data_IF_828196118503
#
_entry.id   IF_828196118503
#
_cell.length_a   1.000
_cell.length_b   1.000
_cell.length_c   1.000
_cell.angle_alpha   90.00
_cell.angle_beta   90.00
_cell.angle_gamma   90.00
#
_symmetry.space_group_name_H-M   'P 1'
#
loop_
_entity.id
_entity.type
_entity.pdbx_description
1 polymer ?
#
# COMPACT_ATOMS: atom_id res chain seq x y z
N UNK A 1 -32.61 1.73 -7.17
CA UNK A 1 -31.36 1.23 -7.58
C UNK A 1 -30.78 -0.45 -7.20
N UNK A 2 -30.53 -1.20 -7.85
CA UNK A 2 -29.49 -2.21 -7.68
C UNK A 2 -28.34 -2.54 -7.53
N UNK A 3 -27.67 -3.27 -6.75
CA UNK A 3 -25.87 -3.14 -6.53
C UNK A 3 -25.35 -2.98 -8.09
N UNK A 4 -25.73 -3.46 -8.78
CA UNK A 4 -25.23 -3.45 -10.07
C UNK A 4 -24.85 -1.47 -10.78
N UNK A 5 -26.05 -1.19 -10.60
CA UNK A 5 -26.22 0.44 -11.05
C UNK A 5 -25.90 0.85 -9.98
N UNK A 6 -25.56 0.73 -8.51
CA UNK A 6 -24.53 1.06 -7.51
C UNK A 6 -23.35 1.07 -7.94
N UNK A 7 -22.82 0.01 -8.28
CA UNK A 7 -21.22 0.27 -8.46
C UNK A 7 -21.04 1.12 -10.01
N UNK A 8 -21.90 0.97 -11.13
CA UNK A 8 -21.52 1.83 -12.02
C UNK A 8 -21.38 3.77 -11.78
N UNK A 9 -22.44 3.92 -10.77
CA UNK A 9 -22.71 5.12 -10.44
C UNK A 9 -21.64 5.43 -9.76
N UNK A 10 -21.13 4.69 -8.54
CA UNK A 10 -19.67 5.02 -7.96
C UNK A 10 -18.52 5.31 -8.64
N UNK A 11 -18.50 4.51 -9.93
CA UNK A 11 -17.49 4.16 -10.64
C UNK A 11 -17.52 5.33 -11.64
N UNK A 12 -18.42 6.35 -11.96
CA UNK A 12 -18.30 7.49 -12.63
C UNK A 12 -17.96 8.84 -11.45
N UNK A 13 -18.25 8.63 -10.37
CA UNK A 13 -18.00 9.84 -9.55
C UNK A 13 -16.80 9.36 -8.94
N UNK A 14 -16.50 8.49 -8.59
CA UNK A 14 -15.16 7.76 -7.95
C UNK A 14 -13.90 7.49 -8.73
N UNK A 15 -14.30 7.04 -10.24
CA UNK A 15 -13.42 5.99 -10.81
C UNK A 15 -12.81 4.72 -10.21
N UNK A 16 -13.29 4.58 -8.85
CA UNK A 16 -13.38 2.92 -8.45
C UNK A 16 -13.80 2.33 -8.69
N UNK A 17 -13.50 1.18 -9.68
CA UNK A 17 -13.91 0.18 -9.78
C UNK A 17 -14.62 -1.19 -9.20
N UNK A 18 -15.68 -0.74 -8.63
CA UNK A 18 -16.25 -2.10 -7.56
C UNK A 18 -16.15 -3.77 -7.98
N UNK A 19 -16.09 -3.86 -9.07
CA UNK A 19 -16.53 -4.87 -9.60
C UNK A 19 -15.22 -6.05 -9.92
N UNK A 20 -13.55 -4.87 -9.40
CA UNK A 20 -13.10 -5.72 -9.13
C UNK A 20 -12.35 -5.99 -7.55
N UNK A 21 -13.20 -5.67 -7.00
CA UNK A 21 -13.49 -6.14 -5.53
C UNK A 21 -14.25 -7.08 -5.24
N UNK A 22 -13.35 -7.80 -4.10
CA UNK A 22 -14.66 -8.99 -3.67
C UNK A 22 -15.92 -8.99 -3.60
N UNK A 23 -16.78 -8.98 -4.11
CA UNK A 23 -18.69 -8.55 -4.18
C UNK A 23 -18.94 -8.56 -2.74
N UNK A 24 -18.71 -10.06 -2.42
CA UNK A 24 -20.04 -10.15 -1.15
C UNK A 24 -19.32 -9.40 0.39
N UNK A 25 -17.68 -9.37 0.14
CA UNK A 25 -17.02 -9.04 1.48
C UNK A 25 -17.57 -7.26 1.26
N UNK A 26 -17.30 -6.92 -0.25
CA UNK A 26 -17.48 -5.06 -0.48
C UNK A 26 -19.25 -4.28 -0.28
N UNK A 27 -19.81 -5.31 -0.69
CA UNK A 27 -20.85 -5.13 -0.68
C UNK A 27 -21.71 -5.16 0.82
N UNK A 28 -21.35 -6.00 1.45
CA UNK A 28 -21.48 -6.31 3.23
C UNK A 28 -21.08 -5.02 3.45
N UNK A 29 -19.76 -4.48 3.51
CA UNK A 29 -19.20 -3.26 4.32
C UNK A 29 -19.66 -2.02 3.56
N UNK A 30 -20.20 -1.46 2.72
CA UNK A 30 -21.09 -1.06 1.96
C UNK A 30 -22.03 -0.83 2.66
N UNK A 31 -23.01 -1.61 2.62
CA UNK A 31 -24.64 -1.76 3.56
C UNK A 31 -24.19 -1.07 4.68
N UNK A 32 -23.41 -1.84 5.30
CA UNK A 32 -23.05 -1.21 6.76
C UNK A 32 -23.14 0.27 6.83
N UNK A 33 -21.92 0.69 5.76
CA UNK A 33 -21.72 2.26 5.57
C UNK A 33 -23.14 3.12 5.65
N UNK A 34 -23.28 2.95 4.59
CA UNK A 34 -24.98 2.95 4.05
C UNK A 34 -25.87 3.42 4.89
N UNK A 35 -25.76 2.48 6.48
CA UNK A 35 -26.61 2.21 7.52
C UNK A 35 -26.44 3.13 8.59
N UNK A 36 -25.03 3.23 8.69
CA UNK A 36 -24.20 4.12 9.84
C UNK A 36 -24.53 5.80 9.26
N UNK A 37 -24.21 5.94 7.64
CA UNK A 37 -24.95 7.17 7.18
C UNK A 37 -26.12 7.47 7.39
N UNK A 38 -27.02 6.99 7.69
CA UNK A 38 -28.71 7.18 8.07
C UNK A 38 -29.78 6.61 6.43
N UNK A 39 -28.91 6.45 5.00
CA UNK A 39 -29.56 5.71 4.17
C UNK A 39 -30.23 4.72 4.43
N UNK A 40 -31.27 4.37 3.45
CA UNK A 40 -31.85 2.99 3.66
C UNK A 40 -32.05 2.30 2.18
N UNK A 41 -31.01 2.98 1.78
CA UNK A 41 -30.95 2.32 -0.03
C UNK A 41 -30.02 3.46 -0.65
N UNK A 42 -29.34 2.15 -2.17
CA UNK A 42 -28.75 3.06 -2.78
C UNK A 42 -28.62 4.44 -3.04
N UNK A 43 -29.89 4.58 -3.78
CA UNK A 43 -29.87 5.36 -4.81
C UNK A 43 -29.89 6.77 -3.87
N UNK A 44 -30.70 6.81 -3.02
CA UNK A 44 -30.64 7.94 -1.52
C UNK A 44 -29.06 8.70 -1.45
N UNK A 45 -28.23 7.28 -0.88
CA UNK A 45 -26.58 7.52 -0.82
C UNK A 45 -25.83 7.80 -1.93
N UNK A 46 -26.48 7.63 -3.10
CA UNK A 46 -25.16 7.70 -4.34
C UNK A 46 -25.81 9.48 -4.62
N UNK A 47 -27.15 9.65 -4.39
CA UNK A 47 -27.56 10.92 -4.80
C UNK A 47 -26.65 11.97 -3.60
N UNK A 48 -26.52 11.59 -2.53
CA UNK A 48 -26.00 12.20 -1.23
C UNK A 48 -24.42 12.62 -1.46
N UNK A 49 -23.80 11.62 -2.08
CA UNK A 49 -22.34 11.67 -2.21
C UNK A 49 -22.18 12.27 -3.64
N UNK A 50 -22.87 12.84 -4.26
CA UNK A 50 -23.05 13.57 -5.72
C UNK A 50 -23.32 14.95 -5.21
N UNK A 51 -23.83 15.15 -3.94
CA UNK A 51 -23.96 16.73 -3.77
C UNK A 51 -22.64 17.28 -2.26
N UNK A 52 -22.13 15.73 -1.87
CA UNK A 52 -21.26 16.29 -0.03
C UNK A 52 -20.07 15.58 -0.60
N UNK A 53 -18.99 16.59 -0.59
CA UNK A 53 -17.90 15.88 -1.17
C UNK A 53 -17.00 15.41 0.48
N UNK A 54 -17.34 15.60 1.46
CA UNK A 54 -17.04 15.04 2.64
C UNK A 54 -17.47 13.73 2.84
N UNK A 55 -18.70 13.76 2.88
CA UNK A 55 -19.55 12.06 2.83
C UNK A 55 -19.03 11.54 1.91
N UNK A 56 -18.34 11.79 0.42
CA UNK A 56 -17.77 11.24 -0.82
C UNK A 56 -16.45 10.63 0.01
N UNK A 57 -15.54 11.77 0.42
CA UNK A 57 -14.19 11.56 1.34
C UNK A 57 -14.55 9.96 2.38
N UNK A 58 -15.49 10.42 3.12
CA UNK A 58 -15.71 9.34 4.13
C UNK A 58 -15.93 7.89 2.98
N UNK A 59 -16.60 7.56 2.50
CA UNK A 59 -16.81 6.66 1.73
C UNK A 59 -15.40 5.85 1.02
N UNK A 60 -14.75 7.07 0.29
CA UNK A 60 -13.60 6.45 -0.41
C UNK A 60 -12.71 5.69 0.58
N UNK A 61 -12.88 6.72 2.15
CA UNK A 61 -11.47 6.50 2.98
C UNK A 61 -12.36 5.26 3.60
N UNK A 62 -13.52 4.70 3.60
CA UNK A 62 -13.87 3.59 4.17
C UNK A 62 -13.70 2.33 3.85
N UNK A 63 -13.66 2.69 2.08
CA UNK A 63 -13.98 1.48 0.78
C UNK A 63 -12.23 1.05 1.00
N UNK A 64 -11.30 1.85 1.37
CA UNK A 64 -10.00 1.24 1.78
C UNK A 64 -9.22 0.74 2.76
N UNK A 65 -10.35 0.38 3.62
CA UNK A 65 -9.31 -0.10 5.09
C UNK A 65 -8.00 -0.09 5.35
N UNK A 66 -7.95 1.46 6.20
CA UNK A 66 -6.63 2.13 6.48
C UNK A 66 -5.85 1.48 7.76
N UNK A 67 -6.20 -0.26 7.91
CA UNK A 67 -5.55 -0.37 9.35
C UNK A 67 -3.96 -0.73 9.07
N UNK A 68 -3.47 0.24 9.51
CA UNK A 68 -1.71 0.03 9.23
C UNK A 68 -1.39 0.54 10.44
N UNK A 69 0.28 -0.11 10.64
CA UNK A 69 0.62 -0.25 12.17
C UNK A 69 2.61 0.00 11.45
N UNK A 70 3.89 0.43 12.37
CA UNK A 70 4.77 0.44 12.25
C UNK A 70 5.22 -0.89 12.89
N UNK A 71 6.37 -1.44 11.85
CA UNK A 71 7.05 -2.82 11.99
C UNK A 71 6.05 -3.82 11.54
N UNK A 72 4.79 -3.58 11.36
CA UNK A 72 3.93 -4.68 11.00
C UNK A 72 4.25 -6.30 10.46
N UNK A 73 4.25 -7.53 11.07
CA UNK A 73 4.96 -8.42 10.79
C UNK A 73 6.82 -8.57 11.21
N UNK A 74 7.17 -7.89 12.43
CA UNK A 74 8.21 -7.93 12.45
C UNK A 74 9.54 -8.60 12.09
N UNK A 75 9.18 -10.41 12.20
CA UNK A 75 10.16 -11.14 10.98
C UNK A 75 10.12 -10.69 9.24
N UNK A 76 9.33 -10.52 9.28
CA UNK A 76 9.66 -9.95 7.59
C UNK A 76 10.51 -8.86 7.11
N UNK A 77 10.67 -7.81 8.36
CA UNK A 77 11.75 -6.55 8.39
C UNK A 77 12.57 -7.49 8.69
N UNK A 78 13.23 -7.96 9.34
CA UNK A 78 14.11 -8.60 9.12
C UNK A 78 14.83 -9.33 8.30
N UNK A 79 14.06 -10.24 7.62
CA UNK A 79 14.47 -10.45 6.27
C UNK A 79 14.90 -9.59 5.72
N UNK A 80 14.00 -8.70 5.33
CA UNK A 80 14.50 -7.20 4.22
C UNK A 80 15.47 -6.92 4.99
N UNK A 81 15.85 -6.30 6.37
CA UNK A 81 17.27 -5.94 6.18
C UNK A 81 18.02 -6.30 6.37
N UNK A 82 18.66 -7.91 6.91
CA UNK A 82 19.42 -8.98 6.45
C UNK A 82 19.70 -8.97 5.12
N UNK A 83 18.59 -9.58 4.30
CA UNK A 83 18.75 -10.52 3.39
C UNK A 83 18.42 -9.34 2.22
N UNK A 84 17.53 -8.94 2.14
CA UNK A 84 16.92 -8.37 0.53
C UNK A 84 17.71 -7.36 0.39
N UNK A 85 17.65 -6.48 1.15
CA UNK A 85 18.42 -4.78 1.12
C UNK A 85 20.17 -4.90 0.56
N UNK A 86 20.65 -6.51 1.47
CA UNK A 86 22.42 -6.20 1.13
C UNK A 86 22.32 -6.98 -0.58
N UNK A 87 20.92 -7.96 -1.01
CA UNK A 87 21.54 -8.33 -2.36
C UNK A 87 20.73 -7.07 -3.15
N UNK A 88 19.83 -6.73 -2.76
CA UNK A 88 19.78 -4.99 -3.92
C UNK A 88 21.02 -4.27 -4.00
N UNK A 89 21.58 -3.86 -2.72
CA UNK A 89 22.54 -3.28 -2.79
C UNK A 89 24.14 -3.53 -3.09
N UNK A 90 24.25 -4.82 -3.05
CA UNK A 90 25.54 -5.66 -4.00
C UNK A 90 25.42 -4.99 -5.16
N UNK A 91 24.12 -4.52 -5.74
CA UNK A 91 24.29 -4.58 -7.66
C UNK A 91 23.67 -3.21 -7.81
N UNK A 92 23.78 -2.18 -6.95
CA UNK A 92 23.39 -0.98 -7.27
C UNK A 92 23.70 0.07 -6.29
N UNK A 93 24.09 1.18 -5.80
CA UNK A 93 24.38 2.19 -4.91
C UNK A 93 23.26 2.94 -4.44
N UNK A 94 22.35 2.81 -5.10
CA UNK A 94 21.05 3.53 -5.05
C UNK A 94 19.52 2.45 -5.63
N UNK A 95 19.27 2.13 -4.88
CA UNK A 95 17.57 1.36 -5.15
C UNK A 95 16.29 2.30 -4.78
N UNK A 96 15.30 2.21 -6.17
CA UNK A 96 14.16 2.38 -6.56
C UNK A 96 13.10 1.67 -5.53
N UNK A 97 12.39 2.69 -5.13
CA UNK A 97 11.64 1.78 -3.91
C UNK A 97 10.27 2.15 -3.63
N UNK A 98 9.09 1.35 -4.04
CA UNK A 98 7.81 1.59 -4.25
C UNK A 98 7.06 1.40 -2.73
N UNK A 99 6.38 1.54 -2.36
CA UNK A 99 5.68 1.36 -0.93
C UNK A 99 4.04 1.58 -1.92
N UNK A 100 3.34 0.57 -2.07
CA UNK A 100 2.06 0.60 -2.68
C UNK A 100 1.36 0.13 -2.29
N UNK A 101 -0.03 1.35 -1.71
CA UNK A 101 -0.98 0.80 -0.92
C UNK A 101 -0.21 1.41 0.55
N UNK A 102 0.05 2.28 0.82
CA UNK A 102 0.99 3.07 2.01
C UNK A 102 0.39 3.65 3.19
N UNK A 103 -1.20 3.32 2.98
CA UNK A 103 -2.16 4.05 3.99
C UNK A 103 -1.65 5.13 4.67
N UNK A 104 -2.14 5.18 6.00
CA UNK A 104 -1.04 6.28 6.92
C UNK A 104 0.57 6.65 7.00
N UNK A 105 0.81 5.93 6.05
CA UNK A 105 2.25 6.08 5.98
C UNK A 105 3.56 5.48 6.91
N UNK A 106 3.03 4.05 7.69
CA UNK A 106 3.73 3.69 8.26
C UNK A 106 4.66 2.64 7.55
N UNK A 107 4.08 2.48 6.88
CA UNK A 107 4.76 1.28 6.00
C UNK A 107 6.04 1.59 5.33
N UNK A 108 6.05 3.30 4.65
CA UNK A 108 6.91 3.70 4.24
C UNK A 108 8.02 3.99 4.87
N UNK A 109 7.63 4.89 5.92
CA UNK A 109 8.58 5.28 6.89
C UNK A 109 9.19 3.79 7.97
N UNK A 110 9.03 2.71 7.67
CA UNK A 110 9.41 1.59 8.39
C UNK A 110 10.36 1.14 7.04
N UNK A 111 10.00 1.39 5.94
CA UNK A 111 11.02 1.19 5.04
C UNK A 111 12.26 2.22 5.39
N UNK A 112 12.18 3.58 5.26
CA UNK A 112 13.06 4.30 5.50
C UNK A 112 14.20 3.97 6.56
N UNK A 113 13.07 3.81 7.57
CA UNK A 113 14.14 3.35 9.21
C UNK A 113 14.66 2.15 8.74
N UNK A 114 14.48 1.29 8.18
CA UNK A 114 15.39 -0.19 8.36
C UNK A 114 16.21 0.46 7.23
N UNK A 115 16.22 0.80 5.84
CA UNK A 115 17.15 1.23 5.04
C UNK A 115 18.10 2.08 5.74
N UNK A 116 17.75 2.76 6.62
CA UNK A 116 18.82 3.84 7.22
C UNK A 116 20.04 3.30 8.00
N UNK A 117 19.77 2.27 8.29
CA UNK A 117 21.07 1.06 9.18
C UNK A 117 21.71 0.80 8.01
N UNK A 118 21.69 0.82 6.63
CA UNK A 118 22.53 0.26 5.84
C UNK A 118 22.84 2.12 5.18
N UNK A 119 21.79 2.54 4.79
CA UNK A 119 22.48 3.74 3.97
C UNK A 119 22.34 5.10 4.54
N UNK A 120 22.92 6.41 4.41
CA UNK A 120 22.62 7.19 5.12
C UNK A 120 21.51 8.21 4.14
N UNK A 121 20.17 8.67 5.25
CA UNK A 121 18.63 9.14 4.80
C UNK A 121 19.36 10.23 3.69
N UNK A 122 20.28 10.73 2.98
CA UNK A 122 19.80 11.72 1.90
C UNK A 122 20.12 10.89 0.73
N UNK A 123 20.83 9.53 0.75
CA UNK A 123 20.66 8.25 -0.40
C UNK A 123 19.40 7.92 -0.34
N UNK A 124 18.51 8.08 0.46
CA UNK A 124 17.06 7.19 1.01
C UNK A 124 16.03 7.64 -0.19
N UNK A 125 15.47 7.29 -0.91
CA UNK A 125 14.15 7.67 -1.66
C UNK A 125 13.25 6.90 -1.96
N UNK A 126 11.78 7.11 -1.16
CA UNK A 126 11.26 6.12 -1.44
C UNK A 126 9.26 6.65 -2.21
N UNK A 127 9.22 6.19 -3.27
CA UNK A 127 7.68 6.46 -3.84
C UNK A 127 7.04 5.88 -2.98
N UNK A 128 5.64 6.31 -1.98
CA UNK A 128 4.66 6.08 -1.58
C UNK A 128 3.01 6.38 -1.72
N UNK A 129 2.54 5.46 -2.48
CA UNK A 129 1.34 5.84 -3.02
C UNK A 129 0.18 5.04 -2.34
N UNK A 130 -0.96 6.00 -2.03
CA UNK A 130 -2.52 5.46 -1.73
C UNK A 130 -3.81 6.21 -2.99
N UNK A 131 -4.81 5.52 -3.09
CA UNK A 131 -6.04 5.87 -3.39
C UNK A 131 -6.65 6.84 -2.70
N UNK A 132 -6.39 6.79 -1.55
CA UNK A 132 -7.06 7.66 -0.54
C UNK A 132 -6.45 8.62 0.08
N UNK A 133 -7.03 9.71 0.18
CA UNK A 133 -5.96 11.34 0.02
C UNK A 133 -6.11 11.45 1.41
N UNK A 134 -7.02 10.97 2.78
CA UNK A 134 -7.02 11.20 3.75
C UNK A 134 -5.68 10.56 4.30
N UNK A 135 -5.92 9.75 3.91
CA UNK A 135 -4.38 8.47 4.58
C UNK A 135 -3.05 9.36 4.32
N UNK A 136 -3.02 9.60 2.81
CA UNK A 136 -2.15 10.28 2.13
C UNK A 136 -1.64 11.50 3.18
N UNK A 137 -2.49 12.43 3.25
CA UNK A 137 -2.77 13.58 4.30
C UNK A 137 -2.02 13.50 5.91
N UNK A 138 -2.33 12.18 5.87
CA UNK A 138 -2.08 11.73 7.62
C UNK A 138 -0.98 11.86 7.93
N UNK A 139 -0.31 10.91 6.78
CA UNK A 139 0.91 10.27 5.97
C UNK A 139 1.97 11.40 5.87
N UNK A 140 1.35 12.28 5.09
CA UNK A 140 2.53 13.45 4.93
C UNK A 140 2.63 14.59 6.64
N UNK A 141 1.26 14.63 7.97
CA UNK A 141 1.49 15.09 8.71
C UNK A 141 2.71 14.29 9.67
N UNK A 142 2.33 13.15 9.26
CA UNK A 142 3.40 11.82 10.24
C UNK A 142 3.23 11.63 11.83
N UNK A 143 2.05 11.99 12.31
CA UNK A 143 1.27 12.42 13.33
C UNK A 143 0.73 10.79 14.02
N UNK A 144 1.56 10.21 14.93
CA UNK A 144 0.92 9.10 14.87
C UNK A 144 0.48 8.47 16.81
N UNK A 145 -0.21 7.10 17.04
CA UNK A 145 -0.46 7.29 17.71
C UNK A 145 0.06 6.04 18.88
N UNK A 146 0.51 6.31 20.32
CA UNK A 146 1.61 5.06 21.02
C UNK A 146 1.17 3.59 20.11
N UNK A 147 -0.20 3.02 20.18
CA UNK A 147 -0.61 1.97 19.49
C UNK A 147 0.11 2.05 18.30
N UNK A 148 0.01 2.45 17.55
CA UNK A 148 0.62 2.49 15.89
C UNK A 148 2.01 2.11 15.66
N UNK A 149 2.79 2.45 16.94
CA UNK A 149 3.98 2.50 17.25
C UNK A 149 4.72 1.05 18.14
N UNK A 150 3.54 0.26 18.61
CA UNK A 150 3.41 -0.89 19.45
C UNK A 150 4.42 -1.70 19.06
N UNK A 151 4.81 -1.86 17.83
CA UNK A 151 6.29 -3.15 17.28
C UNK A 151 6.67 -2.57 16.84
N UNK A 152 7.26 -1.14 17.32
CA UNK A 152 8.90 -0.83 16.61
C UNK A 152 9.76 -0.97 17.53
N UNK A 153 10.59 -1.04 17.29
CA UNK A 153 11.80 -1.13 18.18
C UNK A 153 12.26 0.23 18.96
N UNK A 154 12.42 -0.27 20.36
CA UNK A 154 12.83 1.13 21.23
C UNK A 154 13.53 2.28 21.04
N UNK A 155 14.76 1.58 20.88
CA UNK A 155 16.00 2.40 19.59
C UNK A 155 15.30 2.90 18.46
N UNK A 156 14.81 2.77 17.34
CA UNK A 156 14.02 2.64 16.49
C UNK A 156 13.09 4.37 16.70
N UNK A 157 12.37 3.92 17.96
CA UNK A 157 11.24 5.19 18.60
C UNK A 157 12.30 6.17 18.82
N UNK A 158 12.79 5.93 19.54
CA UNK A 158 13.81 6.88 20.56
C UNK A 158 14.44 8.11 19.50
N UNK A 159 15.07 7.19 18.20
CA UNK A 159 15.41 7.94 16.80
C UNK A 159 15.42 8.80 15.93
N UNK A 160 13.85 8.00 15.79
CA UNK A 160 13.13 8.67 14.67
C UNK A 160 11.88 9.26 14.65
N UNK A 161 11.89 9.38 15.89
CA UNK A 161 10.40 9.90 16.50
C UNK A 161 10.55 10.75 17.91
N UNK A 162 9.70 11.94 17.81
CA UNK A 162 9.80 13.17 18.47
C UNK A 162 8.43 12.59 19.55
N UNK A 163 8.42 12.95 20.67
CA UNK A 163 7.07 12.94 21.61
C UNK A 163 6.61 14.42 21.65
N UNK A 164 5.36 14.16 20.88
CA UNK A 164 4.23 15.30 21.07
C UNK A 164 2.63 15.49 21.93
N UNK A 165 2.87 15.38 23.01
CA UNK A 165 1.48 15.18 23.90
C UNK A 165 1.48 13.65 24.16
N UNK A 166 0.25 13.20 23.74
CA UNK A 166 0.10 11.80 23.97
C UNK A 166 0.69 11.00 21.94
N UNK A 167 0.97 12.15 21.47
CA UNK A 167 1.58 11.10 20.17
C UNK A 167 2.90 11.07 20.34
N UNK A 168 2.98 10.86 18.75
CA UNK A 168 4.79 10.52 18.19
C UNK A 168 4.99 11.52 16.55
N UNK A 169 5.96 12.23 16.97
CA UNK A 169 5.79 12.80 15.48
C UNK A 169 6.82 12.20 14.67
N UNK A 170 6.78 11.62 13.40
CA UNK A 170 7.83 11.30 12.75
C UNK A 170 9.26 12.51 12.65
N UNK A 171 10.38 12.30 12.60
CA UNK A 171 11.23 13.51 12.54
C UNK A 171 11.06 13.59 10.84
N UNK A 172 11.31 14.91 10.46
CA UNK A 172 11.14 15.50 9.18
C UNK A 172 12.10 15.48 8.49
N UNK A 173 13.35 15.34 8.78
CA UNK A 173 14.40 14.02 8.13
C UNK A 173 14.10 12.84 7.52
N UNK A 174 13.20 12.18 7.87
CA UNK A 174 12.53 10.86 7.40
C UNK A 174 11.65 11.15 6.42
N UNK A 175 11.13 12.12 6.79
CA UNK A 175 10.00 12.43 6.00
C UNK A 175 10.45 12.91 4.32
N UNK A 176 11.18 13.78 4.48
CA UNK A 176 11.89 14.22 3.34
C UNK A 176 12.12 12.68 2.56
N UNK A 177 13.10 11.51 2.65
CA UNK A 177 12.60 10.11 2.15
C UNK A 177 11.65 9.75 1.48
N UNK A 178 10.35 10.07 1.81
CA UNK A 178 9.13 9.60 0.97
C UNK A 178 8.51 10.81 0.41
N UNK A 179 8.17 10.28 -1.40
CA UNK A 179 6.92 11.27 -1.99
C UNK A 179 5.90 10.63 -1.71
N UNK A 180 5.05 10.59 -1.03
CA UNK A 180 3.27 10.53 -1.53
C UNK A 180 2.70 10.82 -2.85
N UNK A 181 1.98 10.17 -3.21
CA UNK A 181 1.27 10.32 -4.54
C UNK A 181 0.07 9.64 -3.91
N UNK A 182 -0.61 10.59 -5.03
CA UNK A 182 -2.23 9.26 -5.12
C UNK A 182 -1.86 8.46 -6.52
N UNK A 183 -2.02 7.65 -6.54
CA UNK A 183 -2.80 6.37 -7.02
C UNK A 183 -3.69 5.04 -6.94
N UNK A 184 -3.95 5.25 -7.88
CA UNK A 184 -5.23 3.93 -8.19
C UNK A 184 -4.70 2.30 -8.95
N UNK A 185 -4.41 1.49 -7.88
CA UNK A 185 -3.60 -0.07 -8.43
C UNK A 185 -4.02 -0.61 -9.44
N UNK A 186 -5.86 -0.31 -9.81
CA UNK A 186 -6.06 -0.73 -10.83
C UNK A 186 -6.53 -0.16 -12.11
N UNK A 187 -6.40 1.15 -12.67
CA UNK A 187 -6.81 2.04 -13.40
C UNK A 187 -4.95 3.01 -13.64
N UNK A 188 -4.35 3.14 -12.95
CA UNK A 188 -3.11 4.22 -13.18
C UNK A 188 -1.81 3.68 -13.55
N UNK A 189 -1.23 4.44 -14.37
CA UNK A 189 -0.01 3.70 -15.12
C UNK A 189 1.00 3.54 -14.18
N UNK A 190 1.84 2.04 -14.34
CA UNK A 190 2.78 1.84 -13.13
C UNK A 190 4.29 2.40 -13.35
N UNK A 191 4.85 3.20 -12.24
CA UNK A 191 6.17 3.66 -12.03
C UNK A 191 6.72 2.18 -12.91
N UNK A 192 7.96 2.56 -13.92
CA UNK A 192 8.90 1.44 -14.29
C UNK A 192 10.38 1.92 -13.20
N UNK A 193 11.12 0.94 -13.46
CA UNK A 193 12.62 0.70 -12.86
C UNK A 193 12.83 0.63 -11.21
N UNK A 194 11.63 0.32 -11.03
CA UNK A 194 11.70 -0.05 -9.34
C UNK A 194 12.81 -1.41 -8.97
N UNK A 195 13.74 -1.28 -8.06
CA UNK A 195 14.24 -1.95 -7.37
C UNK A 195 13.43 -3.14 -6.28
N UNK A 196 12.55 -2.45 -5.66
CA UNK A 196 11.88 -3.24 -4.59
C UNK A 196 10.46 -2.53 -4.75
N UNK A 197 9.18 -3.28 -4.97
CA UNK A 197 7.57 -2.91 -5.04
C UNK A 197 7.74 -3.62 -3.21
N UNK A 198 6.85 -2.76 -2.89
CA UNK A 198 6.23 -3.50 -0.89
C UNK A 198 4.60 -3.40 -1.32
N UNK A 199 3.96 -4.54 -1.42
CA UNK A 199 2.63 -4.29 -1.73
C UNK A 199 1.72 -5.27 -0.34
N UNK A 200 1.64 -4.98 0.61
CA UNK A 200 0.95 -5.54 1.94
C UNK A 200 -0.44 -5.43 1.95
N UNK A 201 -1.05 -6.21 2.35
CA UNK A 201 -2.29 -6.16 2.62
C UNK A 201 -3.49 -5.57 1.79
N UNK A 202 -3.27 -5.30 0.55
CA UNK A 202 -4.08 -4.26 -0.33
C UNK A 202 -4.91 -5.71 -0.96
N UNK A 203 -4.13 -6.47 -1.50
CA UNK A 203 -4.46 -7.51 -3.05
C UNK A 203 -5.16 -8.36 -2.12
N UNK A 204 -5.72 -8.70 -0.93
CA UNK A 204 -6.82 -9.71 -0.27
C UNK A 204 -7.94 -8.98 -0.30
N UNK A 205 -8.34 -7.64 -0.84
CA UNK A 205 -9.61 -7.29 -1.10
C UNK A 205 -10.57 -7.34 -2.65
N UNK A 206 -8.97 -7.46 -3.52
CA UNK A 206 -9.32 -7.64 -5.02
C UNK A 206 -9.50 -8.98 -5.52
N UNK A 207 -10.52 -9.23 -6.63
CA UNK A 207 -10.37 -9.97 -7.69
C UNK A 207 -9.73 -10.73 -8.01
N UNK A 208 -9.67 -12.15 -7.94
CA UNK A 208 -8.38 -12.86 -8.76
C UNK A 208 -7.81 -12.35 -10.44
N UNK A 209 -9.19 -12.10 -11.25
CA UNK A 209 -8.53 -11.10 -11.64
C UNK A 209 -7.91 -9.75 -11.94
N UNK A 210 -8.39 -9.15 -11.21
CA UNK A 210 -7.79 -7.73 -11.01
C UNK A 210 -6.13 -7.89 -10.25
N UNK A 211 -5.97 -9.30 -9.27
CA UNK A 211 -4.72 -9.44 -8.96
C UNK A 211 -3.76 -10.01 -10.25
N UNK A 212 -4.00 -10.95 -11.06
CA UNK A 212 -3.51 -11.54 -11.89
C UNK A 212 -3.04 -10.07 -12.92
N UNK A 213 -3.98 -9.30 -13.07
CA UNK A 213 -3.60 -7.78 -14.20
C UNK A 213 -2.85 -6.71 -13.17
N UNK A 214 -2.84 -7.13 -11.64
CA UNK A 214 -1.52 -5.83 -11.06
C UNK A 214 -0.17 -7.08 -10.70
N UNK A 215 0.05 -8.25 -10.81
CA UNK A 215 1.07 -8.95 -10.85
C UNK A 215 1.99 -9.10 -12.15
N UNK A 216 1.18 -8.75 -13.43
CA UNK A 216 1.69 -8.54 -14.52
C UNK A 216 2.74 -7.80 -14.63
N UNK A 217 1.46 -6.37 -14.44
CA UNK A 217 1.89 -4.73 -14.02
C UNK A 217 3.13 -4.60 -13.38
N UNK A 218 3.39 -5.39 -11.68
CA UNK A 218 4.36 -5.02 -10.72
C UNK A 218 5.52 -5.65 -11.26
N UNK A 219 5.25 -6.68 -12.27
CA UNK A 219 6.81 -7.27 -12.96
C UNK A 219 7.07 -6.75 -14.07
N UNK A 220 6.12 -6.01 -15.09
CA UNK A 220 7.00 -4.93 -15.89
C UNK A 220 7.69 -3.70 -15.30
N UNK A 221 7.05 -3.05 -13.90
CA UNK A 221 7.62 -2.11 -13.23
C UNK A 221 8.69 -2.24 -12.90
N UNK A 222 9.39 -4.03 -12.56
CA UNK A 222 10.15 -4.08 -11.58
C UNK A 222 11.59 -4.30 -13.04
N UNK A 223 12.64 -3.52 -12.52
CA UNK A 223 14.34 -3.52 -12.83
C UNK A 223 14.27 -5.00 -12.90
N UNK A 224 15.22 -5.83 -13.87
CA UNK A 224 15.96 -7.20 -13.81
C UNK A 224 16.30 -7.45 -12.85
N UNK A 225 16.13 -8.71 -12.20
CA UNK A 225 16.06 -9.19 -10.51
C UNK A 225 16.07 -7.99 -9.41
N UNK A 226 14.47 -6.99 -10.10
CA UNK A 226 14.08 -6.68 -8.95
C UNK A 226 13.05 -7.40 -7.91
N UNK A 227 12.82 -7.04 -6.87
CA UNK A 227 12.12 -7.74 -5.78
C UNK A 227 10.55 -7.29 -5.36
N UNK A 228 9.48 -7.98 -5.54
CA UNK A 228 8.14 -7.75 -4.56
C UNK A 228 8.01 -8.43 -3.56
N UNK A 229 7.24 -7.03 -2.78
CA UNK A 229 7.68 -8.22 -1.05
C UNK A 229 6.25 -7.45 -1.06
N UNK A 230 5.12 -8.89 -0.87
CA UNK A 230 3.92 -9.74 -0.34
C UNK A 230 3.27 -9.07 1.01
N UNK A 231 2.48 -9.05 1.63
CA UNK A 231 1.81 -9.42 2.65
C UNK A 231 1.58 -10.80 3.38
N UNK A 232 1.74 -11.27 4.68
CA UNK A 232 1.77 -12.15 4.88
C UNK A 232 0.51 -13.61 4.58
N UNK A 233 -0.50 -12.85 4.32
CA UNK A 233 -1.58 -13.73 4.35
C UNK A 233 -1.72 -13.65 2.15
N UNK A 234 -0.89 -13.01 1.37
CA UNK A 234 -0.72 -12.78 0.00
C UNK A 234 0.20 -13.77 -1.02
N UNK A 235 0.13 -14.75 -0.35
CA UNK A 235 1.36 -15.84 -1.02
C UNK A 235 1.05 -16.00 -2.73
N UNK A 236 1.95 -15.82 -3.44
CA UNK A 236 1.72 -15.42 -4.87
C UNK A 236 1.93 -17.04 -5.16
N UNK A 237 0.57 -17.64 -5.51
CA UNK A 237 0.33 -18.93 -6.18
C UNK A 237 0.83 -19.05 -7.42
N UNK A 238 1.44 -19.78 -7.93
CA UNK A 238 2.05 -19.70 -8.93
C UNK A 238 3.14 -18.84 -9.44
N UNK A 239 3.57 -17.81 -9.20
CA UNK A 239 4.51 -16.72 -9.20
C UNK A 239 5.28 -17.33 -10.63
N UNK A 240 5.88 -18.11 -11.29
CA UNK A 240 6.19 -18.17 -12.56
C UNK A 240 5.13 -18.06 -13.50
N UNK A 241 4.08 -18.26 -13.21
CA UNK A 241 2.94 -17.58 -14.28
C UNK A 241 3.30 -16.07 -14.64
N UNK A 242 3.59 -15.29 -13.44
CA UNK A 242 3.60 -13.51 -13.48
C UNK A 242 5.13 -13.30 -13.52
N UNK A 243 6.23 -14.38 -14.44
CA UNK A 243 7.37 -14.42 -14.50
C UNK A 243 8.25 -13.61 -12.90
N UNK A 244 7.91 -14.09 -11.65
CA UNK A 244 8.19 -14.41 -10.20
C UNK A 244 9.18 -15.81 -10.05
N UNK A 245 9.72 -15.62 -9.29
CA UNK A 245 10.41 -16.38 -8.25
C UNK A 245 10.92 -16.59 -6.83
N UNK A 246 9.77 -17.20 -6.26
CA UNK A 246 10.11 -16.97 -4.88
C UNK A 246 11.96 -17.36 -4.26
N UNK A 247 11.89 -16.32 -3.85
CA UNK A 247 13.53 -16.25 -3.62
C UNK A 247 13.23 -16.45 -1.81
N UNK A 248 12.51 -16.13 -0.96
CA UNK A 248 12.09 -15.88 0.40
C UNK A 248 10.75 -16.38 0.52
N UNK A 249 10.50 -16.56 2.16
CA UNK A 249 8.59 -16.61 2.04
C UNK A 249 8.10 -14.84 1.63
N UNK A 250 7.36 -14.83 1.17
CA UNK A 250 6.89 -13.26 0.61
C UNK A 250 7.14 -12.82 0.04
N UNK A 251 8.76 -13.04 -0.48
CA UNK A 251 9.59 -12.05 -1.47
C UNK A 251 9.75 -12.81 -2.66
N UNK A 252 9.49 -12.24 -3.62
CA UNK A 252 9.63 -12.91 -4.90
C UNK A 252 10.60 -11.95 -5.79
N UNK A 253 11.39 -12.81 -6.23
CA UNK A 253 12.49 -11.94 -7.78
C UNK A 253 11.59 -11.76 -9.01
N UNK A 254 11.71 -10.83 -9.71
CA UNK A 254 11.54 -10.83 -10.98
C UNK A 254 12.74 -11.58 -11.75
N UNK A 255 11.91 -12.76 -12.59
CA UNK A 255 12.41 -14.01 -13.21
C UNK A 255 12.23 -13.86 -14.63
N UNK A 256 13.24 -13.59 -15.43
CA UNK A 256 13.67 -12.92 -16.73
C UNK A 256 13.54 -14.86 -17.83
N UNK A 257 13.67 -15.75 -17.13
CA UNK A 257 14.06 -16.76 -18.13
C UNK A 257 12.61 -17.52 -18.54
N UNK A 258 11.73 -16.62 -18.44
CA UNK A 258 10.44 -17.32 -18.69
C UNK A 258 9.87 -16.94 -19.99
N UNK A 259 10.42 -15.92 -20.69
CA UNK A 259 9.67 -15.81 -21.71
C UNK A 259 9.79 -16.77 -23.13
N UNK A 260 8.90 -17.86 -22.80
CA UNK A 260 8.80 -18.76 -23.77
C UNK A 260 7.55 -18.62 -24.44
N UNK A 261 7.75 -18.14 -26.10
CA UNK A 261 6.55 -18.07 -26.55
C UNK A 261 6.02 -19.36 -26.93
#
# INVERSE_FOLDING_TARGET
MDYELFKEEIFKITKINLSLYKEKQMKRRIDALIKKNNFNDYSSYVQALKLNKDLLKEFVTYLTINVSEFYRNPDQWEVLEKEIFPLLLSKKKKISIWSSACSTGDEPYTLVMVLNKLLPLSSIKILATDIDLEALEKAKNGVYSAKSLENLPKDMKSKYFTVIGDSYKINDEVKKCVEFKQFNLLRDPYPKGIDLIVCRNVLIYFTDEAKNDIYKKFNMSLNPQGILFVGSTEQLIMANKYNFKSIKTFFYEKDEDNFVF
#
